data_IF_365446379224
#
_entry.id   IF_365446379224
#
_cell.length_a   1.000
_cell.length_b   1.000
_cell.length_c   1.000
_cell.angle_alpha   90.00
_cell.angle_beta   90.00
_cell.angle_gamma   90.00
#
_symmetry.space_group_name_H-M   'P 1'
#
loop_
_entity.id
_entity.type
_entity.pdbx_description
1 polymer ?
#
# COMPACT_ATOMS: atom_id res chain seq x y z
N UNK A 1 -7.32 22.49 -2.59
CA UNK A 1 -8.27 21.66 -2.21
C UNK A 1 -7.72 20.34 -1.94
N UNK A 2 -7.40 20.00 -0.66
CA UNK A 2 -6.65 18.81 -0.44
C UNK A 2 -7.97 17.72 -1.06
N UNK A 3 -7.39 16.46 -2.06
CA UNK A 3 -8.66 15.10 -2.08
C UNK A 3 -8.60 14.33 -1.21
N UNK A 4 -10.32 14.70 -1.09
CA UNK A 4 -10.99 13.29 -0.06
C UNK A 4 -11.24 12.55 -0.55
N UNK A 5 -10.03 10.96 0.19
CA UNK A 5 -10.28 9.58 -0.60
C UNK A 5 -11.28 8.85 -0.14
N UNK A 6 -12.16 8.58 -0.34
CA UNK A 6 -13.48 8.38 0.19
C UNK A 6 -13.40 6.50 0.05
N UNK A 7 -13.03 6.46 -0.90
CA UNK A 7 -13.67 5.07 -1.91
C UNK A 7 -12.99 3.44 -1.18
N UNK A 8 -14.31 3.16 -1.30
CA UNK A 8 -14.43 1.88 -0.73
C UNK A 8 -13.38 0.70 -1.58
N UNK A 9 -12.91 -0.25 -0.66
CA UNK A 9 -12.33 -1.52 -1.58
C UNK A 9 -13.02 -2.28 -2.38
N UNK A 10 -13.65 -1.45 -3.66
CA UNK A 10 -14.47 -2.14 -4.72
C UNK A 10 -13.59 -3.18 -5.13
N UNK A 11 -14.14 -4.23 -5.85
CA UNK A 11 -12.94 -5.28 -6.82
C UNK A 11 -12.52 -4.71 -7.82
N UNK A 12 -13.61 -3.58 -8.48
CA UNK A 12 -12.86 -3.05 -9.36
C UNK A 12 -11.67 -2.03 -8.97
N UNK A 13 -11.86 -1.38 -8.30
CA UNK A 13 -10.54 -0.86 -7.54
C UNK A 13 -9.81 -1.47 -7.28
N UNK A 14 -9.68 -2.74 -6.99
CA UNK A 14 -8.67 -3.77 -6.84
C UNK A 14 -8.18 -4.04 -7.79
N UNK A 15 -9.04 -4.39 -8.82
CA UNK A 15 -8.36 -4.66 -10.20
C UNK A 15 -7.50 -3.26 -10.99
N UNK A 16 -7.99 -2.25 -11.01
CA UNK A 16 -7.54 -1.41 -11.45
C UNK A 16 -5.53 -0.97 -10.86
N UNK A 17 -6.17 -0.91 -9.20
CA UNK A 17 -4.51 -1.20 -8.73
C UNK A 17 -3.60 -2.23 -8.57
N UNK A 18 -4.25 -3.54 -9.12
CA UNK A 18 -3.43 -4.38 -9.70
C UNK A 18 -2.94 -4.51 -11.25
N UNK A 19 -3.32 -3.42 -12.08
CA UNK A 19 -2.87 -3.19 -13.34
C UNK A 19 -3.61 -4.26 -14.12
N UNK A 20 -4.79 -4.51 -13.84
CA UNK A 20 -5.70 -5.71 -14.57
C UNK A 20 -5.57 -7.07 -14.35
N UNK A 21 -4.62 -7.39 -12.88
CA UNK A 21 -4.27 -8.75 -12.82
C UNK A 21 -4.19 -9.12 -11.54
N UNK A 22 -5.73 -9.32 -10.93
CA UNK A 22 -6.01 -8.81 -9.55
C UNK A 22 -5.66 -10.83 -9.22
N UNK A 23 -5.96 -11.76 -9.61
CA UNK A 23 -5.44 -12.97 -9.63
C UNK A 23 -4.06 -12.83 -8.60
N UNK A 24 -3.29 -12.45 -9.49
CA UNK A 24 -2.00 -12.92 -8.77
C UNK A 24 -1.05 -11.68 -8.29
N UNK A 25 -2.01 -10.51 -8.07
CA UNK A 25 -1.58 -9.00 -7.58
C UNK A 25 -2.02 -8.86 -6.33
N UNK A 26 -3.57 -9.62 -5.99
CA UNK A 26 -4.43 -9.29 -4.86
C UNK A 26 -3.67 -8.64 -3.65
N UNK A 27 -2.77 -9.07 -2.80
CA UNK A 27 -2.18 -8.77 -1.54
C UNK A 27 -1.62 -7.09 -1.87
N UNK A 28 -0.66 -7.04 -3.23
CA UNK A 28 -0.11 -5.71 -3.91
C UNK A 28 -1.34 -4.50 -3.51
N UNK A 29 -2.59 -4.83 -4.29
CA UNK A 29 -3.84 -4.05 -4.97
C UNK A 29 -4.20 -3.91 -3.21
N UNK A 30 -4.38 -4.60 -2.78
CA UNK A 30 -4.65 -4.15 -0.93
C UNK A 30 -3.69 -3.00 -0.39
N UNK A 31 -2.34 -4.01 -0.61
CA UNK A 31 -1.58 -3.17 0.42
C UNK A 31 -1.94 -1.37 -0.71
N UNK A 32 -1.84 -0.94 -1.84
CA UNK A 32 -1.71 -0.43 -2.38
C UNK A 32 -3.25 0.78 -2.05
N UNK A 33 -4.09 -0.10 -2.14
CA UNK A 33 -5.75 0.39 -1.63
C UNK A 33 -5.52 1.29 0.10
N UNK A 34 -4.62 0.18 0.99
CA UNK A 34 -4.54 0.59 2.06
C UNK A 34 -3.64 2.13 2.42
N UNK A 35 -2.17 1.96 1.82
CA UNK A 35 -1.80 3.10 1.50
C UNK A 35 -2.22 4.46 0.94
N UNK A 36 -3.20 4.50 -0.48
CA UNK A 36 -4.06 5.37 -0.41
C UNK A 36 -5.16 5.54 0.18
N UNK A 37 -5.39 5.35 1.07
CA UNK A 37 -6.63 5.25 2.25
C UNK A 37 -5.84 5.69 3.44
N UNK A 38 -4.58 5.31 3.78
CA UNK A 38 -4.19 6.43 4.99
C UNK A 38 -3.25 7.20 5.01
N UNK A 39 -2.91 7.31 3.19
CA UNK A 39 -2.68 8.86 2.47
C UNK A 39 -3.26 10.11 2.80
N UNK A 40 -4.82 9.66 2.23
CA UNK A 40 -5.59 10.42 1.44
C UNK A 40 -6.95 10.02 2.05
N UNK A 41 -7.35 9.33 3.09
CA UNK A 41 -8.59 8.96 3.68
C UNK A 41 -9.18 10.24 4.47
N UNK A 42 -10.23 10.50 4.93
CA UNK A 42 -10.81 11.35 5.33
C UNK A 42 -10.22 11.41 7.19
N UNK A 43 -10.47 10.24 7.48
CA UNK A 43 -9.53 9.23 8.80
C UNK A 43 -8.93 9.23 9.45
N UNK A 44 -7.84 9.56 8.48
CA UNK A 44 -6.14 9.08 8.66
C UNK A 44 -5.55 10.62 8.11
N UNK A 45 -5.73 10.92 6.95
CA UNK A 45 -4.74 12.16 6.50
C UNK A 45 -3.62 12.13 6.98
N UNK A 46 -2.61 10.76 7.15
CA UNK A 46 -1.57 11.22 6.61
C UNK A 46 -0.46 11.79 6.15
N UNK A 47 -0.79 12.28 5.15
CA UNK A 47 -0.17 12.96 3.92
C UNK A 47 -0.05 14.62 4.60
N UNK A 48 -0.73 15.08 5.48
CA UNK A 48 -1.05 16.10 5.98
C UNK A 48 -0.04 16.53 7.32
N UNK A 49 0.64 15.41 7.72
CA UNK A 49 1.29 15.21 8.88
C UNK A 49 3.20 14.52 8.46
N UNK A 50 3.13 13.95 7.57
CA UNK A 50 3.98 13.57 6.54
C UNK A 50 5.13 14.68 6.40
N UNK A 51 6.54 14.73 6.15
CA UNK A 51 7.51 15.49 5.48
C UNK A 51 7.29 15.57 4.08
N UNK A 52 7.11 16.85 3.42
CA UNK A 52 7.02 17.10 1.93
C UNK A 52 7.84 17.99 1.39
N UNK A 53 8.65 17.22 0.53
CA UNK A 53 8.46 15.23 0.23
C UNK A 53 8.84 14.69 1.48
N UNK A 54 7.95 13.35 0.94
CA UNK A 54 8.07 12.50 2.12
C UNK A 54 9.31 11.69 1.71
N UNK A 55 9.68 10.63 2.49
CA UNK A 55 10.78 9.33 2.30
C UNK A 55 9.81 7.96 2.15
N UNK A 56 10.36 6.89 2.08
CA UNK A 56 10.55 5.62 2.42
C UNK A 56 10.06 5.18 3.69
N UNK A 57 11.29 5.84 4.61
CA UNK A 57 11.33 5.75 6.23
C UNK A 57 10.28 6.36 6.71
N UNK A 58 9.66 7.46 6.44
CA UNK A 58 8.93 8.45 6.88
C UNK A 58 7.26 7.43 7.03
N UNK A 59 7.14 6.97 5.29
CA UNK A 59 6.23 6.47 5.69
C UNK A 59 5.81 4.34 6.30
N UNK A 60 7.32 4.17 6.13
CA UNK A 60 7.51 2.59 7.06
C UNK A 60 7.16 2.90 8.53
N UNK A 61 7.39 4.22 9.04
CA UNK A 61 7.76 4.65 10.30
C UNK A 61 6.29 4.61 11.03
N UNK A 62 5.13 5.23 10.07
CA UNK A 62 3.92 5.00 10.30
C UNK A 62 3.05 3.82 10.14
N UNK A 63 3.57 2.79 9.36
CA UNK A 63 3.02 1.73 8.75
C UNK A 63 3.25 0.60 10.30
N UNK A 64 4.51 0.53 10.44
CA UNK A 64 4.92 -0.50 10.91
C UNK A 64 5.11 0.06 12.52
N UNK A 65 5.06 -0.88 13.56
CA UNK A 65 5.60 -1.01 14.76
C UNK A 65 7.18 -0.90 14.98
N UNK A 66 8.08 -0.06 15.89
CA UNK A 66 8.99 -0.25 15.88
C UNK A 66 9.75 -1.73 16.37
N UNK A 67 9.09 -2.77 16.57
CA UNK A 67 9.44 -3.48 16.35
C UNK A 67 9.81 -4.72 15.38
N UNK A 68 9.33 -4.23 14.53
CA UNK A 68 8.71 -5.06 12.80
C UNK A 68 10.59 -5.08 12.27
N UNK A 69 10.55 -6.48 12.26
CA UNK A 69 12.18 -6.92 11.45
C UNK A 69 12.44 -6.08 10.50
N UNK A 70 13.58 -5.12 10.57
CA UNK A 70 14.05 -4.58 9.47
C UNK A 70 14.50 -4.91 8.11
N UNK A 71 14.73 -6.25 7.73
CA UNK A 71 15.61 -6.94 6.73
C UNK A 71 14.71 -7.49 5.53
N UNK A 72 15.27 -6.97 4.48
CA UNK A 72 14.99 -7.07 2.61
C UNK A 72 15.11 -8.61 2.41
N UNK A 73 15.95 -9.44 3.29
CA UNK A 73 16.10 -11.15 3.14
C UNK A 73 15.00 -11.76 3.56
N UNK A 74 13.78 -11.89 4.43
CA UNK A 74 12.86 -12.50 5.27
C UNK A 74 12.06 -12.55 4.28
N UNK A 75 11.62 -13.92 4.61
CA UNK A 75 9.98 -13.91 3.69
C UNK A 75 8.94 -13.79 4.69
N UNK A 76 7.90 -14.19 4.13
CA UNK A 76 6.71 -13.42 5.23
C UNK A 76 6.47 -14.33 6.36
N UNK A 77 6.97 -15.66 6.48
CA UNK A 77 6.76 -16.40 7.76
C UNK A 77 8.15 -15.95 8.63
N UNK A 78 9.17 -15.32 8.49
CA UNK A 78 9.90 -14.94 9.12
C UNK A 78 9.55 -13.60 9.95
N UNK A 79 9.15 -12.83 9.33
CA UNK A 79 9.23 -11.93 9.19
C UNK A 79 7.64 -11.94 10.36
N UNK A 80 6.87 -12.31 10.14
CA UNK A 80 5.49 -12.50 11.20
C UNK A 80 6.04 -13.54 12.26
N UNK A 81 6.75 -14.17 12.65
CA UNK A 81 7.58 -14.38 13.69
C UNK A 81 8.76 -14.07 14.28
N UNK A 82 9.32 -12.99 13.76
CA UNK A 82 10.57 -12.07 14.21
C UNK A 82 9.44 -11.26 15.03
N UNK A 83 7.81 -10.55 14.19
CA UNK A 83 7.84 -9.25 14.97
C UNK A 83 6.94 -9.38 16.19
N UNK A 84 7.27 -9.21 17.28
CA UNK A 84 6.50 -9.11 18.57
C UNK A 84 5.85 -8.59 19.06
N UNK A 85 5.14 -8.16 18.18
CA UNK A 85 4.10 -6.31 18.06
C UNK A 85 2.96 -6.81 17.38
N UNK A 86 1.90 -7.76 18.26
CA UNK A 86 0.77 -7.59 17.65
C UNK A 86 -0.20 -7.15 17.19
N UNK A 87 0.19 -5.42 17.59
CA UNK A 87 -0.59 -4.60 16.61
C UNK A 87 0.01 -3.82 15.51
N UNK A 88 1.44 -4.56 15.13
CA UNK A 88 2.17 -4.30 13.71
C UNK A 88 1.09 -4.85 12.77
N UNK A 89 0.85 -3.72 11.82
CA UNK A 89 0.22 -3.83 10.26
C UNK A 89 0.30 -5.41 9.95
N UNK A 90 1.80 -5.96 10.11
CA UNK A 90 2.10 -6.62 9.30
C UNK A 90 1.44 -7.78 9.56
N UNK A 91 0.86 -8.62 10.79
CA UNK A 91 0.03 -9.02 11.33
C UNK A 91 -1.59 -9.34 11.01
N UNK A 92 -1.70 -7.55 10.14
CA UNK A 92 -3.27 -7.82 9.84
C UNK A 92 -3.34 -8.47 8.36
N UNK A 93 -4.87 -9.57 8.44
CA UNK A 93 -5.16 -10.21 7.01
C UNK A 93 -6.05 -9.34 6.48
N UNK A 94 -5.89 -9.60 5.15
CA UNK A 94 -7.12 -8.91 4.40
C UNK A 94 -8.11 -8.47 4.95
N UNK A 95 -8.99 -9.61 5.65
CA UNK A 95 -10.11 -9.39 6.36
C UNK A 95 -9.65 -8.45 7.70
N UNK A 96 -8.64 -8.44 8.49
CA UNK A 96 -8.96 -7.40 9.16
C UNK A 96 -8.42 -6.05 8.69
N UNK A 97 -7.74 -5.47 7.41
CA UNK A 97 -7.50 -4.99 7.06
C UNK A 97 -8.61 -3.93 6.27
N UNK A 98 -9.91 -4.74 5.58
CA UNK A 98 -10.91 -4.21 4.53
C UNK A 98 -12.34 -4.79 5.08
N UNK A 99 -12.91 -5.73 5.53
CA UNK A 99 -13.97 -5.97 5.97
C UNK A 99 -14.75 -4.84 7.25
N UNK A 100 -14.12 -4.35 7.79
CA UNK A 100 -14.83 -2.81 8.02
C UNK A 100 -15.62 -1.78 7.42
N UNK A 101 -14.44 -2.03 6.38
CA UNK A 101 -15.33 -1.30 5.11
C UNK A 101 -16.79 -1.40 4.09
N UNK A 102 -16.90 -2.28 4.81
CA UNK A 102 -18.51 -3.44 4.28
C UNK A 102 -19.58 -3.29 5.36
N UNK A 103 -20.48 -3.31 4.79
CA UNK A 103 -21.51 -3.95 5.53
C UNK A 103 -21.95 -5.27 5.78
N UNK A 104 -22.73 -6.30 5.95
CA UNK A 104 -22.41 -7.85 6.07
C UNK A 104 -22.79 -8.20 4.71
N UNK A 105 -24.07 -7.37 4.21
CA UNK A 105 -24.71 -7.72 2.91
C UNK A 105 -23.39 -7.47 1.89
N UNK A 106 -23.17 -6.20 1.99
CA UNK A 106 -22.12 -6.01 0.68
C UNK A 106 -20.87 -6.76 0.74
N UNK A 107 -20.39 -7.30 2.20
CA UNK A 107 -18.83 -8.27 2.36
C UNK A 107 -19.32 -9.09 1.39
N UNK A 108 -20.23 -9.90 1.55
CA UNK A 108 -20.52 -11.16 0.53
C UNK A 108 -20.68 -11.00 -0.70
N UNK A 109 -21.80 -9.63 -1.62
CA UNK A 109 -21.23 -9.51 -2.44
C UNK A 109 -19.90 -9.50 -3.04
N UNK A 110 -19.15 -8.64 -2.43
CA UNK A 110 -17.95 -8.23 -3.04
C UNK A 110 -16.73 -9.18 -3.44
N UNK A 111 -16.98 -10.26 -2.11
CA UNK A 111 -16.09 -11.58 -2.04
C UNK A 111 -16.59 -12.59 -3.40
N UNK A 112 -18.02 -11.69 -4.01
CA UNK A 112 -18.83 -12.73 -5.65
C UNK A 112 -18.18 -11.99 -6.91
N UNK A 113 -18.00 -10.75 -6.73
CA UNK A 113 -17.12 -10.16 -7.64
C UNK A 113 -15.57 -10.09 -7.58
N UNK A 114 -15.10 -10.92 -6.71
CA UNK A 114 -13.80 -11.38 -6.57
C UNK A 114 -13.40 -12.34 -7.44
N UNK A 115 -14.30 -13.12 -7.04
CA UNK A 115 -14.14 -14.56 -7.59
C UNK A 115 -14.12 -14.36 -9.16
N UNK A 116 -15.19 -13.71 -9.35
CA UNK A 116 -15.88 -13.58 -10.49
C UNK A 116 -14.58 -12.94 -11.45
N UNK A 117 -13.49 -12.00 -11.20
CA UNK A 117 -12.34 -11.17 -11.59
C UNK A 117 -11.38 -12.22 -11.57
N UNK A 118 -11.24 -12.59 -10.46
CA UNK A 118 -9.96 -14.16 -10.33
C UNK A 118 -9.78 -15.53 -10.60
N UNK A 119 -11.41 -15.26 -10.97
CA UNK A 119 -11.78 -16.93 -11.58
C UNK A 119 -11.69 -18.43 -10.11
N UNK A 120 -10.69 -17.48 -8.43
CA UNK A 120 -10.81 -18.20 -7.67
C UNK A 120 -12.17 -19.25 -7.09
N UNK A 121 -11.99 -20.49 -7.01
CA UNK A 121 -12.67 -21.28 -5.96
C UNK A 121 -12.86 -20.45 -4.26
N UNK A 122 -13.94 -20.96 -3.77
CA UNK A 122 -14.27 -20.29 -2.55
C UNK A 122 -12.99 -20.68 -1.34
N UNK A 123 -12.43 -21.57 -1.25
CA UNK A 123 -11.26 -22.07 -0.70
C UNK A 123 -9.48 -21.00 -1.11
N UNK A 124 -9.55 -21.22 -2.15
CA UNK A 124 -8.75 -19.98 -3.05
C UNK A 124 -8.86 -18.56 -2.17
N UNK A 125 -10.32 -18.04 -2.03
CA UNK A 125 -10.48 -17.19 -1.79
C UNK A 125 -10.33 -16.75 -0.09
N UNK A 126 -10.86 -17.86 0.35
CA UNK A 126 -10.40 -17.81 1.83
C UNK A 126 -9.13 -17.82 2.51
N UNK A 127 -8.50 -18.36 1.29
CA UNK A 127 -6.84 -18.61 1.42
C UNK A 127 -6.25 -17.06 1.59
N UNK A 128 -6.80 -16.95 0.19
CA UNK A 128 -6.28 -15.13 -0.17
C UNK A 128 -6.51 -14.04 1.27
N UNK A 129 -7.74 -13.95 1.97
CA UNK A 129 -8.42 -13.34 2.70
C UNK A 129 -7.79 -13.45 3.78
N UNK A 130 -7.02 -14.52 4.17
CA UNK A 130 -6.58 -14.92 5.66
C UNK A 130 -4.80 -14.15 5.41
N UNK A 131 -4.67 -14.00 4.30
CA UNK A 131 -3.21 -13.64 3.93
C UNK A 131 -2.44 -12.35 4.49
N UNK A 132 -1.38 -11.70 4.83
CA UNK A 132 -1.17 -11.11 5.60
C UNK A 132 -0.52 -10.33 4.98
N UNK A 133 -0.53 -9.02 4.05
CA UNK A 133 -0.45 -7.86 3.21
C UNK A 133 0.91 -7.57 3.44
N UNK A 134 1.35 -6.82 4.13
CA UNK A 134 2.37 -6.43 4.98
C UNK A 134 3.13 -6.96 5.50
N UNK A 135 3.30 -8.20 6.16
CA UNK A 135 4.24 -9.13 5.95
C UNK A 135 5.37 -8.96 4.82
N UNK A 136 5.77 -8.69 4.27
CA UNK A 136 6.74 -8.05 3.22
C UNK A 136 7.68 -7.06 3.40
N UNK A 137 8.82 -8.04 2.62
CA UNK A 137 9.73 -7.11 2.77
C UNK A 137 10.23 -5.81 2.52
N UNK A 138 10.96 -4.53 2.61
CA UNK A 138 11.20 -2.97 2.61
C UNK A 138 10.56 -2.71 0.96
N UNK A 139 11.31 -3.39 0.01
CA UNK A 139 11.66 -3.52 -1.23
C UNK A 139 10.56 -3.86 -2.07
N UNK A 140 9.81 -4.65 -1.43
CA UNK A 140 8.05 -4.73 -2.07
C UNK A 140 7.44 -3.31 -1.91
N UNK A 141 7.24 -3.16 -0.97
CA UNK A 141 6.93 -1.33 -0.61
C UNK A 141 7.37 -0.40 -1.02
N UNK A 142 9.18 0.06 -1.02
CA UNK A 142 9.44 0.62 -2.00
C UNK A 142 8.94 0.58 -3.60
N UNK A 143 8.67 -0.40 -3.94
CA UNK A 143 7.97 -0.81 -5.60
C UNK A 143 6.64 -0.73 -5.65
N UNK A 144 6.10 -0.89 -4.69
CA UNK A 144 4.80 -0.55 -4.06
C UNK A 144 4.05 1.20 -4.66
N UNK A 145 5.42 1.99 -3.76
CA UNK A 145 5.75 3.21 -4.32
C UNK A 145 5.97 3.76 -5.54
N UNK A 146 6.47 3.15 -6.05
CA UNK A 146 6.72 3.63 -7.40
C UNK A 146 5.69 3.36 -8.55
N UNK A 147 4.98 1.81 -8.10
CA UNK A 147 3.45 2.08 -8.96
C UNK A 147 2.84 3.02 -8.72
N UNK A 148 2.66 3.74 -7.34
CA UNK A 148 1.18 4.59 -7.47
C UNK A 148 1.79 5.84 -8.13
N UNK A 149 3.28 6.14 -8.02
CA UNK A 149 3.70 7.53 -9.04
C UNK A 149 3.64 7.21 -10.12
N UNK A 150 3.34 5.68 -11.12
CA UNK A 150 2.98 5.17 -12.19
C UNK A 150 1.76 5.24 -12.55
N UNK A 151 1.06 5.13 -11.55
CA UNK A 151 -0.56 5.24 -11.52
C UNK A 151 -1.02 6.91 -11.49
N UNK A 152 -0.31 7.40 -11.01
CA UNK A 152 -0.57 8.84 -10.65
C UNK A 152 -0.52 9.60 -9.50
N UNK A 153 -0.63 8.44 -8.56
CA UNK A 153 -1.06 8.96 -6.90
C UNK A 153 0.02 9.44 -6.32
N UNK A 154 1.12 9.65 -6.74
CA UNK A 154 2.14 9.80 -6.21
C UNK A 154 3.34 10.71 -7.18
N UNK A 155 3.86 11.35 -7.06
CA UNK A 155 4.75 12.12 -7.63
C UNK A 155 6.64 11.72 -7.11
N UNK A 156 7.40 11.92 -8.07
CA UNK A 156 8.70 11.46 -7.51
C UNK A 156 9.08 13.02 -7.08
N UNK A 157 9.90 12.87 -6.09
CA UNK A 157 10.69 13.90 -5.35
C UNK A 157 11.68 14.94 -6.41
N UNK A 158 11.61 16.14 -6.52
CA UNK A 158 12.54 16.66 -6.93
C UNK A 158 13.89 16.59 -6.48
N UNK A 159 14.81 15.53 -7.06
CA UNK A 159 16.32 15.62 -6.17
C UNK A 159 16.58 16.94 -6.27
N UNK A 160 17.82 17.94 -5.39
CA UNK A 160 18.06 18.61 -5.85
C UNK A 160 18.92 18.81 -6.93
N UNK A 161 19.23 19.27 -8.08
CA UNK A 161 19.81 19.27 -9.28
C UNK A 161 20.70 21.13 -8.59
N UNK A 162 21.77 20.73 -8.05
CA UNK A 162 22.71 22.18 -7.72
C UNK A 162 24.07 21.96 -7.65
N UNK A 163 24.83 21.91 -8.17
CA UNK A 163 26.18 22.54 -7.66
C UNK A 163 27.21 21.63 -7.12
N UNK A 164 28.19 21.47 -8.16
CA UNK A 164 30.04 21.18 -8.15
C UNK A 164 30.22 21.15 -6.25
N UNK A 165 30.91 20.05 -5.81
CA UNK A 165 32.19 19.52 -5.22
C UNK A 165 32.54 18.98 -4.69
N UNK A 166 34.10 18.55 -4.77
CA UNK A 166 34.35 17.15 -4.40
C UNK A 166 34.22 16.63 -2.94
N UNK A 167 34.29 15.35 -2.74
CA UNK A 167 35.07 14.48 -1.81
C UNK A 167 33.92 13.37 -1.07
N UNK A 168 34.60 11.78 -1.24
CA UNK A 168 34.47 10.91 -0.34
C UNK A 168 32.64 10.47 0.18
N UNK A 169 32.76 8.91 -0.26
CA UNK A 169 32.34 7.75 0.09
C UNK A 169 30.83 8.12 1.56
N UNK A 170 29.72 7.47 1.12
CA UNK A 170 29.23 6.63 1.60
C UNK A 170 27.40 6.44 1.65
N UNK A 171 26.84 5.25 0.91
CA UNK A 171 26.04 4.32 1.55
C UNK A 171 24.35 4.96 1.45
N UNK A 172 23.35 4.27 0.36
CA UNK A 172 21.60 4.67 0.75
C UNK A 172 21.20 5.63 0.09
N UNK A 173 20.50 5.37 -1.18
CA UNK A 173 20.10 5.95 -2.01
C UNK A 173 18.34 6.36 -1.54
N UNK A 174 18.04 6.86 -0.83
CA UNK A 174 17.07 6.59 -0.35
C UNK A 174 16.14 7.65 -1.42
N UNK A 175 15.50 7.50 -2.55
CA UNK A 175 14.33 8.20 -3.52
C UNK A 175 13.59 9.01 -2.44
N UNK A 176 13.72 10.42 -2.72
CA UNK A 176 12.31 11.23 -2.02
C UNK A 176 11.43 10.72 -2.82
N UNK A 177 10.07 10.50 -2.35
CA UNK A 177 8.60 10.58 -3.17
C UNK A 177 8.03 11.16 -2.67
N UNK A 178 7.46 12.11 -3.58
CA UNK A 178 6.96 13.09 -3.54
C UNK A 178 5.00 13.32 -3.73
N UNK A 179 4.84 14.64 -2.56
CA UNK A 179 3.46 15.13 -2.54
C UNK A 179 2.54 15.26 -3.59
N UNK A 180 1.06 15.40 -3.47
CA UNK A 180 0.06 15.09 -4.23
C UNK A 180 0.16 15.49 -5.62
N UNK A 181 0.04 14.09 -6.72
CA UNK A 181 -0.54 14.64 -7.49
C UNK A 181 -1.69 15.77 -7.99
N UNK A 182 -1.77 16.75 -8.66
CA UNK A 182 -2.50 17.50 -8.46
C UNK A 182 -4.00 17.03 -9.38
N UNK A 183 -4.04 16.14 -10.29
CA UNK A 183 -4.14 15.47 -11.04
C UNK A 183 -4.84 14.11 -11.18
N UNK A 184 -5.86 13.40 -11.28
CA UNK A 184 -6.42 12.34 -10.58
C UNK A 184 -7.30 11.87 -12.86
N UNK A 185 -6.80 10.55 -12.80
CA UNK A 185 -7.45 10.29 -14.08
C UNK A 185 -9.05 10.50 -14.44
N UNK A 186 -9.29 10.72 -14.68
CA UNK A 186 -10.76 11.06 -15.43
C UNK A 186 -11.62 10.00 -15.52
N UNK A 187 -11.64 8.94 -15.31
CA UNK A 187 -12.16 7.69 -15.73
C UNK A 187 -11.78 6.52 -14.61
N UNK A 188 -12.45 6.45 -13.31
CA UNK A 188 -13.19 5.85 -13.00
C UNK A 188 -14.15 5.49 -12.67
N UNK A 189 -15.21 5.64 -14.16
CA UNK A 189 -16.97 5.55 -14.08
C UNK A 189 -17.23 3.86 -13.44
N UNK A 190 -17.57 4.37 -12.30
CA UNK A 190 -18.40 2.50 -11.33
C UNK A 190 -19.34 2.80 -12.75
#
# INVERSE_FOLDING_TARGET
MLISWDYPPTAELLQYLAGGRLAVRFHRAVRLWVLLHRLYGIESRWISHLPQPFTYPDLRNRLFSEKHPKSDRLNARDILAGCTDDGCICHDSVINLLQDHFSPETWGEWQQQLKTLTGWSDTELHQQLQGHPFATVHRSLRDDLKFLINLGWLEKGAGGAGGTSTGSVAAGGAGRVCSLARYKPSTISC
#
